data_IF_040111464786
#
_entry.id   IF_040111464786
#
_cell.length_a   1.000
_cell.length_b   1.000
_cell.length_c   1.000
_cell.angle_alpha   90.00
_cell.angle_beta   90.00
_cell.angle_gamma   90.00
#
_symmetry.space_group_name_H-M   'P 1'
#
loop_
_entity.id
_entity.type
_entity.pdbx_description
1 polymer ?
#
# COMPACT_ATOMS: atom_id res chain seq x y z
N UNK A 1 3.02 -3.82 -49.89
CA UNK A 1 4.41 -5.37 -50.17
C UNK A 1 3.60 -6.06 -48.40
N UNK A 2 3.16 -6.72 -48.93
CA UNK A 2 2.27 -7.37 -47.31
C UNK A 2 3.49 -8.42 -46.83
N UNK A 3 3.52 -8.48 -45.48
CA UNK A 3 4.30 -8.23 -44.76
C UNK A 3 4.45 -10.10 -44.68
N UNK A 4 5.45 -10.80 -44.78
CA UNK A 4 5.79 -12.39 -45.18
C UNK A 4 5.59 -12.62 -43.64
N UNK A 5 4.53 -13.77 -43.10
CA UNK A 5 5.10 -14.42 -41.87
C UNK A 5 6.26 -15.10 -41.71
N UNK A 6 6.60 -14.92 -40.60
CA UNK A 6 7.91 -15.55 -40.10
C UNK A 6 7.33 -17.21 -40.07
N UNK A 7 8.68 -18.01 -40.58
CA UNK A 7 8.12 -19.54 -40.72
C UNK A 7 7.72 -20.19 -39.43
N UNK A 8 6.93 -20.93 -39.28
CA UNK A 8 6.84 -22.12 -38.11
C UNK A 8 8.35 -22.23 -37.59
N UNK A 9 8.08 -22.39 -36.00
CA UNK A 9 9.53 -22.87 -35.47
C UNK A 9 9.45 -24.67 -35.42
N UNK A 10 10.21 -25.20 -35.51
CA UNK A 10 10.12 -26.68 -35.72
C UNK A 10 9.74 -26.99 -34.33
N UNK A 11 9.25 -28.13 -34.18
CA UNK A 11 8.52 -28.86 -33.09
C UNK A 11 9.78 -29.83 -32.51
N UNK A 12 11.32 -29.67 -32.98
CA UNK A 12 11.81 -30.38 -32.62
C UNK A 12 13.13 -29.42 -31.67
N UNK A 13 12.32 -27.98 -31.54
CA UNK A 13 13.44 -27.58 -30.88
C UNK A 13 12.88 -27.74 -29.05
N UNK A 14 11.57 -28.53 -29.01
CA UNK A 14 11.07 -29.15 -27.77
C UNK A 14 12.04 -30.38 -27.26
N UNK A 15 13.16 -30.69 -26.69
CA UNK A 15 13.35 -32.05 -26.55
C UNK A 15 12.61 -32.55 -25.46
N UNK A 16 11.87 -34.03 -25.92
CA UNK A 16 11.21 -34.52 -24.92
C UNK A 16 11.69 -34.53 -23.33
N UNK A 17 13.19 -34.38 -23.28
CA UNK A 17 13.82 -34.32 -21.95
C UNK A 17 14.10 -32.96 -21.36
N UNK A 18 13.66 -31.90 -21.84
CA UNK A 18 13.80 -30.61 -20.88
C UNK A 18 13.16 -30.33 -19.71
N UNK A 19 12.99 -29.17 -19.49
CA UNK A 19 12.55 -28.92 -18.11
C UNK A 19 11.38 -28.27 -18.46
N UNK A 20 10.60 -28.10 -19.79
CA UNK A 20 9.22 -27.83 -20.44
C UNK A 20 8.99 -29.17 -20.76
N UNK A 21 9.02 -30.46 -20.35
CA UNK A 21 8.91 -31.32 -21.88
C UNK A 21 7.53 -31.86 -21.22
N UNK A 22 5.78 -31.81 -21.95
CA UNK A 22 4.74 -32.13 -21.58
C UNK A 22 4.77 -33.76 -20.78
N UNK A 23 5.04 -34.05 -19.55
CA UNK A 23 5.25 -35.00 -19.11
C UNK A 23 4.10 -35.87 -19.54
N UNK A 24 4.48 -36.90 -20.30
CA UNK A 24 3.40 -38.41 -21.20
C UNK A 24 4.22 -39.11 -20.73
N UNK A 25 4.28 -40.01 -19.58
CA UNK A 25 4.24 -41.90 -19.40
C UNK A 25 3.07 -42.32 -19.89
N UNK A 26 3.18 -42.48 -21.56
CA UNK A 26 2.77 -43.51 -22.31
C UNK A 26 4.26 -44.31 -22.35
N UNK A 27 3.98 -45.90 -22.59
CA UNK A 27 5.01 -46.67 -23.08
C UNK A 27 5.86 -47.27 -22.57
N UNK A 28 5.97 -47.23 -21.44
CA UNK A 28 7.28 -48.29 -20.70
C UNK A 28 6.59 -49.33 -20.07
N UNK A 29 7.14 -50.76 -19.89
CA UNK A 29 6.66 -52.43 -19.50
C UNK A 29 6.76 -52.01 -17.71
N UNK A 30 6.33 -52.50 -17.24
CA UNK A 30 6.19 -52.55 -15.63
C UNK A 30 7.51 -53.53 -15.00
N UNK A 31 8.14 -53.55 -15.19
CA UNK A 31 9.76 -54.20 -14.76
C UNK A 31 10.86 -53.47 -14.93
N UNK A 32 10.62 -52.25 -15.90
CA UNK A 32 11.86 -50.99 -15.76
C UNK A 32 11.66 -49.98 -14.83
N UNK A 33 10.24 -50.12 -14.46
CA UNK A 33 9.56 -48.47 -13.88
C UNK A 33 10.07 -48.27 -12.68
N UNK A 34 10.56 -49.56 -12.10
CA UNK A 34 10.59 -50.18 -10.52
C UNK A 34 12.26 -49.19 -9.49
N UNK A 35 12.78 -48.90 -11.04
CA UNK A 35 14.44 -48.14 -9.90
C UNK A 35 14.63 -46.93 -10.33
N UNK A 36 13.35 -45.72 -10.94
CA UNK A 36 13.73 -45.15 -11.38
C UNK A 36 12.88 -43.71 -10.72
N UNK A 37 13.72 -43.51 -9.80
CA UNK A 37 13.21 -42.10 -8.47
C UNK A 37 12.53 -41.42 -9.93
N UNK A 38 11.15 -40.91 -9.99
CA UNK A 38 10.70 -40.08 -10.43
C UNK A 38 11.28 -38.63 -9.62
N UNK A 39 12.00 -37.95 -10.96
CA UNK A 39 12.24 -36.38 -11.20
C UNK A 39 11.03 -36.07 -11.27
N UNK A 40 10.34 -35.84 -9.98
CA UNK A 40 9.11 -35.04 -10.03
C UNK A 40 9.75 -33.33 -10.27
N UNK A 41 10.23 -33.16 -11.78
CA UNK A 41 10.96 -31.99 -11.57
C UNK A 41 9.81 -30.71 -12.38
N UNK A 42 8.63 -30.87 -11.92
CA UNK A 42 7.49 -29.79 -11.90
C UNK A 42 8.12 -28.50 -10.75
N UNK A 43 8.61 -27.73 -11.07
CA UNK A 43 8.92 -26.45 -10.61
C UNK A 43 8.03 -26.29 -9.31
N UNK A 44 8.56 -26.27 -8.02
CA UNK A 44 7.20 -26.03 -6.81
C UNK A 44 5.98 -24.45 -7.68
N UNK A 45 4.95 -25.05 -7.34
CA UNK A 45 4.05 -23.83 -7.81
C UNK A 45 4.60 -23.02 -6.61
N UNK A 46 4.12 -21.48 -7.00
CA UNK A 46 4.42 -20.21 -6.45
C UNK A 46 2.97 -20.88 -5.05
N UNK A 47 3.41 -20.32 -4.18
CA UNK A 47 2.65 -20.38 -2.75
C UNK A 47 1.66 -19.67 -2.95
N UNK A 48 -0.12 -20.52 -2.82
CA UNK A 48 -1.10 -20.22 -3.02
C UNK A 48 -0.91 -18.31 -2.36
N UNK A 49 -1.84 -16.98 -2.82
CA UNK A 49 -1.62 -16.03 -2.25
C UNK A 49 -2.66 -15.60 -0.78
N UNK A 50 -3.40 -17.29 -0.82
CA UNK A 50 -4.04 -17.49 1.10
C UNK A 50 -3.43 -18.13 1.96
N UNK A 51 -1.53 -18.28 1.52
CA UNK A 51 -0.57 -19.04 2.37
C UNK A 51 0.69 -17.64 2.98
N UNK A 52 0.14 -16.69 2.19
CA UNK A 52 1.22 -15.70 2.27
C UNK A 52 0.76 -15.06 3.83
N UNK A 53 1.57 -14.58 5.08
CA UNK A 53 0.88 -14.28 5.98
C UNK A 53 2.35 -13.30 6.64
N UNK A 54 1.55 -12.09 7.25
CA UNK A 54 2.59 -11.25 8.07
C UNK A 54 2.88 -12.08 9.17
N UNK A 55 4.38 -11.83 10.09
CA UNK A 55 4.83 -12.12 11.02
C UNK A 55 3.61 -11.28 12.01
N UNK A 56 3.11 -10.37 12.15
CA UNK A 56 2.20 -9.67 12.67
C UNK A 56 1.86 -8.42 11.76
N UNK A 57 1.10 -7.62 12.58
CA UNK A 57 0.57 -6.18 11.99
C UNK A 57 0.97 -5.28 12.67
N UNK A 58 1.04 -3.93 12.10
CA UNK A 58 1.51 -2.86 13.19
C UNK A 58 0.31 -2.36 12.53
N UNK A 59 -0.97 -1.38 12.60
CA UNK A 59 -1.86 -0.99 12.14
C UNK A 59 -1.21 0.46 12.23
N UNK A 60 -0.84 1.14 11.16
CA UNK A 60 -0.21 2.52 10.70
C UNK A 60 -0.97 3.76 10.62
N UNK A 61 -2.83 3.30 10.75
CA UNK A 61 -3.80 4.77 10.57
C UNK A 61 -5.08 4.30 10.84
N UNK A 62 -5.36 4.38 11.94
CA UNK A 62 -6.32 4.45 13.41
C UNK A 62 -6.74 5.03 13.48
N UNK A 63 -8.58 6.01 13.50
CA UNK A 63 -9.52 6.62 13.62
C UNK A 63 -9.95 6.82 14.89
N UNK A 64 -9.96 6.94 15.68
CA UNK A 64 -11.10 6.66 16.96
C UNK A 64 -12.37 7.01 16.45
N UNK A 65 -12.82 6.63 15.49
CA UNK A 65 -14.64 6.81 14.88
C UNK A 65 -16.16 6.18 15.54
N UNK A 66 -15.87 4.84 16.33
CA UNK A 66 -16.52 3.93 16.61
C UNK A 66 -16.04 3.30 17.98
N UNK A 67 -16.88 3.32 19.03
CA UNK A 67 -16.40 2.78 19.73
C UNK A 67 -16.92 1.50 19.68
N UNK A 68 -16.09 0.67 19.57
CA UNK A 68 -16.40 -1.37 19.43
C UNK A 68 -15.85 -1.31 20.56
N UNK A 69 -16.84 -2.37 21.06
CA UNK A 69 -17.27 -3.23 22.21
C UNK A 69 -16.28 -4.26 22.69
N UNK A 70 -14.92 -4.11 22.54
CA UNK A 70 -13.73 -4.72 22.74
C UNK A 70 -13.55 -6.15 22.17
N UNK A 71 -13.73 -5.82 20.89
CA UNK A 71 -13.36 -7.40 19.68
C UNK A 71 -12.41 -6.20 18.75
N UNK A 72 -11.36 -7.02 18.43
CA UNK A 72 -10.21 -6.30 17.69
C UNK A 72 -10.81 -5.74 16.23
N UNK A 73 -11.04 -5.03 15.96
CA UNK A 73 -11.27 -3.74 14.95
C UNK A 73 -11.01 -4.63 13.83
N UNK A 74 -9.78 -4.47 13.62
CA UNK A 74 -8.83 -5.19 12.37
C UNK A 74 -9.37 -6.31 11.76
N UNK A 75 -10.05 -7.15 12.35
CA UNK A 75 -10.45 -8.64 11.80
C UNK A 75 -11.90 -8.99 12.58
N UNK A 76 -12.95 -7.97 12.63
CA UNK A 76 -14.25 -8.08 12.74
C UNK A 76 -14.87 -8.82 11.97
N UNK A 77 -14.31 -8.80 10.36
CA UNK A 77 -14.93 -8.80 9.62
C UNK A 77 -14.19 -9.99 8.36
N UNK A 78 -13.14 -10.48 8.95
CA UNK A 78 -12.23 -11.53 8.48
C UNK A 78 -12.63 -12.74 8.67
N UNK A 79 -13.31 -13.86 7.69
CA UNK A 79 -13.33 -15.10 7.54
C UNK A 79 -12.71 -15.89 8.79
N UNK A 80 -13.26 -16.51 9.41
CA UNK A 80 -13.21 -17.71 10.75
C UNK A 80 -11.83 -18.32 10.06
N UNK A 81 -11.70 -18.89 8.71
CA UNK A 81 -11.13 -19.78 7.91
C UNK A 81 -9.73 -19.40 7.83
N UNK A 82 -9.44 -17.73 7.65
CA UNK A 82 -8.31 -16.96 7.29
C UNK A 82 -7.39 -17.04 8.82
N UNK A 83 -5.92 -17.05 8.33
CA UNK A 83 -4.74 -16.50 9.55
C UNK A 83 -5.24 -15.34 9.70
N UNK A 84 -5.59 -15.23 11.47
CA UNK A 84 -5.35 -13.70 12.33
C UNK A 84 -3.75 -13.36 12.89
N UNK A 85 -2.93 -13.17 11.56
CA UNK A 85 -1.31 -12.76 12.60
C UNK A 85 -1.92 -11.97 14.21
N UNK A 86 -0.97 -11.42 14.63
CA UNK A 86 -0.72 -11.24 16.14
C UNK A 86 -0.97 -9.27 15.86
N UNK A 87 -1.55 -8.71 16.35
CA UNK A 87 -1.89 -7.41 16.22
C UNK A 87 -0.91 -6.83 17.53
N UNK A 88 0.27 -6.10 17.17
CA UNK A 88 1.21 -5.39 18.15
C UNK A 88 1.24 -3.74 18.68
N UNK A 89 0.96 -3.15 17.79
CA UNK A 89 0.37 -1.90 17.95
C UNK A 89 -0.34 -0.96 16.68
N UNK A 90 -1.16 -0.39 17.44
CA UNK A 90 -1.86 0.80 16.59
C UNK A 90 -0.99 2.10 16.50
N UNK A 91 -1.43 2.93 15.33
CA UNK A 91 -0.89 4.17 15.17
C UNK A 91 -2.31 5.28 15.31
N UNK A 92 -2.87 5.58 16.79
CA UNK A 92 -4.05 6.54 16.20
C UNK A 92 -3.71 8.16 16.15
N UNK A 93 -4.31 8.09 15.00
CA UNK A 93 -4.79 9.14 14.22
C UNK A 93 -5.58 10.00 15.37
N UNK A 94 -4.85 11.03 15.56
CA UNK A 94 -5.72 12.25 16.65
C UNK A 94 -5.88 13.22 15.96
N UNK A 95 -6.98 13.71 15.40
CA UNK A 95 -7.55 14.58 14.80
C UNK A 95 -7.67 16.27 15.30
N UNK A 96 -8.07 15.96 16.59
CA UNK A 96 -8.50 17.17 17.80
C UNK A 96 -7.55 16.35 18.82
N UNK A 97 -6.90 17.75 19.32
CA UNK A 97 -5.53 17.39 20.44
C UNK A 97 -6.31 17.33 21.90
N UNK A 98 -7.69 17.63 21.76
CA UNK A 98 -8.62 17.43 22.72
C UNK A 98 -9.01 16.06 23.19
N UNK A 99 -9.33 15.12 22.73
CA UNK A 99 -9.25 13.86 22.63
C UNK A 99 -8.70 12.77 23.35
N UNK A 100 -9.14 12.25 24.15
CA UNK A 100 -8.31 11.26 25.21
C UNK A 100 -7.94 9.93 24.08
N UNK A 101 -7.11 9.72 24.10
CA UNK A 101 -6.44 8.35 23.99
C UNK A 101 -6.89 7.21 24.21
N UNK A 102 -7.70 6.59 22.86
CA UNK A 102 -8.38 5.23 23.21
C UNK A 102 -7.39 4.09 23.93
N UNK A 103 -7.71 3.76 24.84
CA UNK A 103 -6.53 2.60 25.76
C UNK A 103 -7.46 1.56 25.92
N UNK A 104 -8.76 1.24 24.92
CA UNK A 104 -9.61 0.14 25.26
C UNK A 104 -9.34 -1.14 24.24
N UNK A 105 -8.19 -1.44 23.89
CA UNK A 105 -7.77 -2.67 22.97
C UNK A 105 -6.76 -3.50 23.72
N UNK A 106 -7.31 -4.59 24.40
CA UNK A 106 -6.04 -4.99 24.86
C UNK A 106 -4.82 -5.69 24.64
N UNK A 107 -3.79 -5.75 24.79
CA UNK A 107 -2.36 -5.86 24.53
C UNK A 107 -2.28 -5.29 23.44
N UNK A 108 -2.58 -4.13 23.02
CA UNK A 108 -2.28 -2.89 22.06
C UNK A 108 -1.44 -1.78 22.46
N UNK A 109 -0.48 -1.74 22.16
CA UNK A 109 0.50 -0.13 22.58
C UNK A 109 0.16 0.99 21.59
N UNK A 110 -1.12 1.78 22.36
CA UNK A 110 -1.58 2.89 20.79
C UNK A 110 -0.12 4.23 21.13
N UNK A 111 0.13 4.69 19.74
CA UNK A 111 1.21 5.42 19.17
C UNK A 111 0.34 6.64 18.84
N UNK A 112 0.79 7.92 19.54
CA UNK A 112 -0.03 8.92 19.16
C UNK A 112 0.45 9.54 18.27
N UNK A 113 -0.24 10.00 16.85
CA UNK A 113 0.27 10.95 15.99
C UNK A 113 -0.83 12.30 15.79
N UNK A 114 -0.10 13.29 15.83
CA UNK A 114 -0.82 14.66 15.01
C UNK A 114 -0.51 15.10 13.71
N UNK A 115 -1.65 14.25 12.91
CA UNK A 115 -1.14 14.62 11.66
C UNK A 115 -1.60 15.97 10.85
N UNK A 116 -0.86 16.49 9.59
CA UNK A 116 -1.16 17.67 9.31
C UNK A 116 -1.94 17.43 7.72
N UNK A 117 -3.38 17.63 7.97
CA UNK A 117 -3.79 17.83 6.70
C UNK A 117 -3.39 19.19 6.11
N UNK A 118 -3.01 18.45 4.55
CA UNK A 118 -2.66 19.13 3.59
C UNK A 118 -4.54 20.10 2.76
N UNK A 119 -4.25 21.10 3.16
CA UNK A 119 -5.36 22.30 2.52
C UNK A 119 -4.81 23.08 1.12
N UNK A 120 -5.26 22.33 -0.31
CA UNK A 120 -5.02 22.10 -1.16
C UNK A 120 -5.92 23.87 -1.64
N UNK A 121 -6.96 24.35 -1.03
CA UNK A 121 -7.41 25.90 -1.31
C UNK A 121 -6.78 26.72 -0.49
N UNK A 122 -6.14 26.52 0.42
CA UNK A 122 -5.18 27.58 0.91
C UNK A 122 -3.93 27.92 0.60
N UNK A 123 -3.59 27.43 -0.75
CA UNK A 123 -1.99 27.55 -0.64
C UNK A 123 -0.82 27.50 -0.14
N UNK A 124 -1.43 27.88 1.74
CA UNK A 124 -0.51 28.17 2.78
C UNK A 124 0.18 26.69 2.91
N UNK A 125 1.33 26.44 2.75
CA UNK A 125 2.15 25.23 3.81
C UNK A 125 1.79 25.09 5.01
N UNK A 126 1.43 24.45 5.42
CA UNK A 126 0.83 24.24 7.05
C UNK A 126 2.60 24.10 7.92
N UNK A 127 2.48 24.86 9.37
CA UNK A 127 3.57 25.00 9.94
C UNK A 127 4.07 23.72 10.73
N UNK A 128 4.86 22.97 10.19
CA UNK A 128 5.03 22.04 10.84
C UNK A 128 6.45 22.02 11.74
N UNK A 129 5.84 21.58 13.15
CA UNK A 129 7.11 21.61 13.45
C UNK A 129 7.91 20.26 14.04
N UNK A 130 9.02 20.97 13.27
CA UNK A 130 10.18 19.23 12.84
C UNK A 130 11.08 19.22 14.53
N UNK A 131 10.91 20.18 15.72
CA UNK A 131 11.88 19.98 16.65
C UNK A 131 11.55 18.96 17.39
N UNK A 132 11.12 17.47 16.54
CA UNK A 132 10.77 15.94 17.63
C UNK A 132 11.42 15.24 16.22
N UNK A 133 11.96 14.70 16.80
CA UNK A 133 12.54 13.68 15.69
C UNK A 133 11.83 12.16 15.29
N UNK A 134 10.19 12.44 15.82
CA UNK A 134 9.34 11.89 15.05
C UNK A 134 8.67 12.04 13.26
N UNK A 135 8.55 11.04 13.11
CA UNK A 135 7.64 11.33 11.48
C UNK A 135 7.09 11.88 11.51
N UNK A 136 6.83 13.02 10.01
CA UNK A 136 5.95 13.97 10.17
C UNK A 136 4.81 12.87 9.32
N UNK A 137 3.26 13.26 9.80
CA UNK A 137 2.35 12.73 8.78
C UNK A 137 1.82 13.46 8.15
N UNK A 138 1.37 13.55 6.94
CA UNK A 138 0.66 14.77 6.03
C UNK A 138 -0.61 13.97 5.45
N UNK A 139 -1.87 14.29 5.89
CA UNK A 139 -2.89 13.28 5.29
C UNK A 139 -3.44 14.12 4.15
N UNK A 140 -3.78 13.22 2.82
CA UNK A 140 -3.98 14.08 1.78
C UNK A 140 -5.52 13.94 1.55
N UNK A 141 -6.51 15.20 1.54
CA UNK A 141 -7.54 14.30 1.59
C UNK A 141 -8.26 14.15 0.22
N UNK A 142 -8.01 12.98 -0.39
CA UNK A 142 -8.68 12.84 -1.35
C UNK A 142 -10.41 12.30 -1.68
N UNK A 143 -10.95 13.05 -2.34
CA UNK A 143 -12.04 12.82 -2.86
C UNK A 143 -11.98 12.43 -4.24
N UNK A 144 -11.40 12.56 -4.98
CA UNK A 144 -11.11 12.48 -6.62
C UNK A 144 -9.62 11.95 -6.78
N UNK A 145 -9.45 12.13 -8.10
CA UNK A 145 -7.87 12.03 -8.73
C UNK A 145 -7.62 13.52 -8.39
N UNK A 146 -6.11 13.84 -8.28
CA UNK A 146 -5.55 14.56 -8.52
C UNK A 146 -5.11 15.31 -9.34
N UNK A 147 -5.08 16.62 -9.40
CA UNK A 147 -5.26 17.47 -10.54
C UNK A 147 -3.08 17.92 -10.29
N UNK A 148 -2.57 17.84 -11.52
CA UNK A 148 -1.31 18.47 -11.68
C UNK A 148 -0.93 19.77 -10.83
N UNK A 149 -1.25 20.46 -10.73
CA UNK A 149 -1.32 21.44 -10.09
C UNK A 149 -1.11 21.55 -8.35
N UNK A 150 -2.16 20.25 -7.98
CA UNK A 150 -2.21 19.38 -6.84
C UNK A 150 -0.75 18.46 -6.03
N UNK A 151 -0.65 18.12 -7.16
CA UNK A 151 0.79 17.01 -7.27
C UNK A 151 1.65 18.11 -6.88
N UNK A 152 1.65 19.36 -7.85
CA UNK A 152 2.83 20.10 -7.63
C UNK A 152 3.11 20.82 -6.19
N UNK A 153 1.56 21.14 -5.61
CA UNK A 153 1.64 21.37 -4.07
C UNK A 153 2.22 20.69 -3.33
N UNK A 154 2.06 19.17 -3.63
CA UNK A 154 2.18 18.35 -2.71
C UNK A 154 3.80 18.49 -2.96
N UNK A 155 4.19 18.43 -4.04
CA UNK A 155 5.75 18.35 -4.23
C UNK A 155 6.34 19.49 -3.23
N UNK A 156 6.10 20.64 -3.71
CA UNK A 156 6.46 21.55 -3.06
C UNK A 156 6.92 21.42 -1.13
N UNK A 157 5.87 20.98 -0.45
CA UNK A 157 5.50 20.84 0.86
C UNK A 157 6.25 19.46 0.78
N UNK A 158 6.66 18.16 0.29
CA UNK A 158 7.33 17.76 0.64
C UNK A 158 8.85 17.68 0.55
N UNK A 159 9.43 18.49 -0.55
CA UNK A 159 10.75 19.37 -1.11
C UNK A 159 11.11 19.97 0.30
N UNK A 160 10.04 21.00 0.35
CA UNK A 160 10.58 21.82 1.75
C UNK A 160 10.71 20.78 3.50
N UNK A 161 10.21 19.93 3.25
CA UNK A 161 10.31 19.42 4.59
C UNK A 161 11.79 18.59 4.74
N UNK A 162 12.07 17.86 3.10
CA UNK A 162 13.59 17.44 3.08
C UNK A 162 14.40 18.68 3.32
N UNK A 163 14.20 19.65 2.19
CA UNK A 163 15.78 21.20 2.53
C UNK A 163 15.79 21.65 3.98
N UNK A 164 14.64 21.15 4.78
CA UNK A 164 14.78 22.32 6.24
C UNK A 164 15.91 21.46 6.93
N UNK A 165 16.64 20.44 6.75
CA UNK A 165 17.72 19.90 7.29
C UNK A 165 19.28 20.60 7.55
N UNK A 166 19.25 21.58 6.60
CA UNK A 166 20.55 22.74 6.88
C UNK A 166 20.48 24.24 6.76
N UNK A 167 19.58 24.66 7.39
CA UNK A 167 20.11 25.92 7.56
C UNK A 167 21.16 26.06 9.13
N UNK A 168 21.29 25.40 9.41
CA UNK A 168 22.65 25.62 9.88
C UNK A 168 23.91 26.68 9.35
N UNK A 169 23.69 27.82 10.08
CA UNK A 169 25.06 28.84 9.58
C UNK A 169 26.30 28.47 8.70
N UNK A 170 26.47 28.58 7.52
CA UNK A 170 28.15 28.19 6.89
C UNK A 170 29.15 28.56 7.87
N UNK A 171 30.03 27.80 8.68
CA UNK A 171 30.62 28.68 9.48
C UNK A 171 30.95 27.77 10.76
N UNK A 172 31.27 26.30 10.73
CA UNK A 172 31.79 25.29 11.78
C UNK A 172 31.86 24.34 11.11
N UNK A 173 33.33 24.10 10.60
CA UNK A 173 33.24 22.53 9.83
C UNK A 173 34.41 22.15 11.54
N UNK A 174 32.80 20.97 11.79
CA UNK A 174 33.44 20.26 13.26
C UNK A 174 33.83 18.60 12.36
N UNK A 175 35.01 18.32 12.60
CA UNK A 175 35.32 17.17 12.01
C UNK A 175 34.16 16.25 12.58
N UNK A 176 33.94 15.09 11.91
CA UNK A 176 33.30 13.91 12.34
C UNK A 176 31.67 14.40 12.61
N UNK A 177 31.35 14.86 12.07
CA UNK A 177 29.79 15.18 11.67
C UNK A 177 28.53 14.26 11.93
N UNK A 178 27.87 14.01 12.57
CA UNK A 178 26.39 12.79 11.63
C UNK A 178 25.52 13.23 10.72
N UNK A 179 25.19 12.43 9.94
CA UNK A 179 24.78 12.58 9.07
C UNK A 179 23.42 13.94 9.31
N UNK A 180 23.50 14.93 7.91
CA UNK A 180 22.12 15.68 8.51
C UNK A 180 20.84 14.83 8.74
N UNK A 181 20.03 15.15 9.94
CA UNK A 181 18.84 14.37 10.24
C UNK A 181 17.67 14.45 9.19
N UNK A 182 17.62 13.83 8.50
CA UNK A 182 16.35 13.73 7.81
C UNK A 182 15.16 13.53 8.36
N UNK A 183 13.69 14.38 8.12
CA UNK A 183 12.77 14.10 8.67
C UNK A 183 11.80 13.13 8.02
N UNK A 184 11.19 11.97 8.83
CA UNK A 184 10.67 10.99 7.80
C UNK A 184 9.29 11.66 7.62
N UNK A 185 8.94 11.73 6.65
CA UNK A 185 7.56 11.72 5.90
C UNK A 185 6.54 11.08 5.86
N UNK A 186 5.58 10.53 6.42
CA UNK A 186 4.86 9.93 5.97
C UNK A 186 3.35 10.83 5.22
N UNK A 187 3.10 9.91 4.41
CA UNK A 187 1.62 10.41 3.43
C UNK A 187 0.79 9.51 3.66
N UNK A 188 -0.16 10.33 3.69
CA UNK A 188 -1.36 9.36 4.06
C UNK A 188 -2.82 9.61 3.12
N UNK A 189 -3.48 8.65 2.63
CA UNK A 189 -4.26 9.04 1.40
C UNK A 189 -4.30 8.89 -0.04
N UNK A 190 -3.20 9.11 -0.34
CA UNK A 190 -2.12 8.76 -1.56
C UNK A 190 -2.51 7.49 -2.29
N UNK A 191 -2.54 6.24 -1.83
CA UNK A 191 -2.65 5.03 -2.17
C UNK A 191 -3.93 4.15 -1.37
N UNK A 192 -4.24 3.94 -2.02
CA UNK A 192 -5.14 3.97 -3.40
C UNK A 192 -5.57 5.17 -3.99
N UNK A 193 -5.24 5.73 -4.64
CA UNK A 193 -6.78 7.17 -4.57
C UNK A 193 -7.87 7.04 -5.18
N UNK A 194 -8.86 7.69 -4.99
CA UNK A 194 -10.19 7.66 -5.31
C UNK A 194 -10.28 6.50 -6.23
N UNK A 195 -11.59 5.87 -6.55
CA UNK A 195 -11.27 4.45 -7.54
C UNK A 195 -12.55 4.92 -8.52
N UNK A 196 -12.05 5.49 -9.54
CA UNK A 196 -13.08 6.22 -10.73
C UNK A 196 -13.44 5.29 -11.61
N UNK A 197 -12.56 4.37 -12.38
CA UNK A 197 -12.94 3.39 -13.50
C UNK A 197 -12.44 2.15 -13.12
N UNK A 198 -13.29 1.15 -13.40
CA UNK A 198 -12.37 -0.63 -13.80
C UNK A 198 -10.79 -0.57 -14.58
N UNK A 199 -10.29 -1.68 -13.66
CA UNK A 199 -9.18 -1.98 -14.07
C UNK A 199 -8.91 -1.98 -15.36
N UNK A 200 -9.48 -2.54 -16.32
CA UNK A 200 -9.65 -2.66 -17.64
C UNK A 200 -9.53 -1.52 -18.66
N UNK A 201 -10.01 -0.09 -17.96
CA UNK A 201 -10.47 1.08 -18.83
C UNK A 201 -8.78 1.91 -17.97
N UNK A 202 -8.31 1.57 -16.60
CA UNK A 202 -7.83 2.61 -15.81
C UNK A 202 -6.24 2.68 -16.38
N UNK A 203 -5.83 1.50 -16.94
CA UNK A 203 -4.37 1.17 -16.96
C UNK A 203 -3.99 2.19 -18.60
N UNK A 204 -4.84 2.52 -19.41
CA UNK A 204 -4.85 3.58 -20.38
C UNK A 204 -5.57 5.16 -19.49
N UNK A 205 -6.22 4.86 -18.43
CA UNK A 205 -6.76 6.57 -18.34
C UNK A 205 -5.32 7.65 -18.26
N UNK A 206 -5.37 8.99 -18.01
CA UNK A 206 -4.71 9.95 -17.87
C UNK A 206 -4.47 9.79 -16.45
N UNK A 207 -5.52 9.62 -15.74
CA UNK A 207 -5.19 9.62 -14.48
C UNK A 207 -4.48 8.90 -13.75
N UNK A 208 -4.23 7.83 -14.26
CA UNK A 208 -3.67 6.57 -13.81
C UNK A 208 -1.89 7.07 -14.29
N UNK A 209 -1.47 7.48 -15.26
CA UNK A 209 -0.64 8.05 -15.40
C UNK A 209 0.06 8.93 -15.22
N UNK A 210 -0.83 9.79 -14.62
CA UNK A 210 -0.65 11.14 -13.85
C UNK A 210 -0.22 10.79 -12.55
N UNK A 211 -0.79 9.82 -12.19
CA UNK A 211 -0.98 9.14 -10.78
C UNK A 211 0.52 8.45 -10.57
N UNK A 212 0.63 7.64 -11.57
CA UNK A 212 2.00 6.92 -11.71
C UNK A 212 2.95 7.54 -11.78
N UNK A 213 3.13 8.66 -12.50
CA UNK A 213 4.46 9.39 -12.97
C UNK A 213 4.91 10.42 -11.62
N UNK A 214 3.52 11.00 -10.67
CA UNK A 214 4.06 11.83 -9.80
C UNK A 214 4.40 11.08 -8.58
N UNK A 215 3.69 9.74 -8.51
CA UNK A 215 3.91 8.56 -7.48
C UNK A 215 5.71 8.42 -7.42
N UNK A 216 6.01 8.39 -8.67
CA UNK A 216 7.46 7.97 -8.84
C UNK A 216 8.43 8.83 -8.20
N UNK A 217 7.89 10.43 -8.89
CA UNK A 217 8.42 11.28 -8.50
C UNK A 217 9.02 11.53 -6.78
N UNK A 218 8.16 11.54 -6.51
CA UNK A 218 7.94 10.98 -5.40
C UNK A 218 8.79 10.45 -3.95
N UNK A 219 9.16 9.13 -4.82
CA UNK A 219 9.77 8.21 -4.60
C UNK A 219 11.24 8.37 -4.73
N UNK A 220 11.50 9.37 -5.28
CA UNK A 220 12.93 10.16 -5.12
C UNK A 220 13.28 10.62 -3.84
N UNK A 221 12.46 10.63 -3.12
CA UNK A 221 12.63 11.29 -1.98
C UNK A 221 12.72 10.06 -0.52
N UNK A 222 13.96 9.60 -0.39
CA UNK A 222 14.01 8.26 0.12
C UNK A 222 13.78 7.93 1.81
N UNK A 223 13.29 9.67 2.48
CA UNK A 223 12.63 10.00 3.80
C UNK A 223 10.93 9.68 3.18
N UNK A 224 10.63 9.81 2.48
CA UNK A 224 9.01 9.35 2.26
C UNK A 224 8.17 8.36 2.28
N UNK A 225 7.39 8.23 3.30
CA UNK A 225 6.72 6.39 3.23
C UNK A 225 5.43 7.09 2.52
N UNK A 226 4.77 5.58 2.71
CA UNK A 226 3.59 5.75 2.20
C UNK A 226 2.20 4.69 2.69
N UNK A 227 1.04 5.49 3.32
CA UNK A 227 0.00 4.64 4.02
C UNK A 227 -0.92 3.85 2.72
N UNK A 228 -1.06 2.68 2.47
CA UNK A 228 -2.42 1.95 2.04
C UNK A 228 -3.61 2.22 2.91
N UNK A 229 -4.27 2.47 2.78
CA UNK A 229 -5.53 2.78 3.00
C UNK A 229 -6.98 2.75 2.50
N UNK A 230 -7.92 2.17 3.21
CA UNK A 230 -8.94 1.69 2.25
C UNK A 230 -9.83 2.68 1.04
N UNK A 231 -10.16 2.83 -0.10
CA UNK A 231 -10.17 3.52 -1.20
C UNK A 231 -11.31 4.28 -0.91
N UNK A 232 -11.44 5.19 -0.84
CA UNK A 232 -13.22 5.61 -1.36
C UNK A 232 -13.72 5.53 -3.03
N UNK A 233 -15.08 5.65 -3.11
CA UNK A 233 -15.51 5.70 -4.01
C UNK A 233 -17.03 6.47 -4.47
N UNK A 234 -16.97 6.65 -5.27
CA UNK A 234 -18.16 8.18 -5.61
C UNK A 234 -19.67 6.71 -5.58
N UNK A 235 -20.55 7.35 -4.78
CA UNK A 235 -21.81 6.68 -4.76
C UNK A 235 -22.22 6.25 -6.15
N UNK A 236 -23.06 5.18 -6.47
CA UNK A 236 -23.29 4.59 -7.65
C UNK A 236 -22.69 4.28 -8.66
N UNK A 237 -20.71 4.25 -7.95
CA UNK A 237 -19.97 3.50 -8.91
C UNK A 237 -20.62 1.84 -9.31
N UNK A 238 -19.86 1.23 -10.11
CA UNK A 238 -20.20 0.10 -10.57
C UNK A 238 -19.40 -1.00 -9.39
N UNK A 239 -18.02 0.10 -8.78
CA UNK A 239 -17.09 -0.71 -7.66
C UNK A 239 -17.48 -0.64 -6.65
N UNK A 240 -18.55 -0.15 -6.34
CA UNK A 240 -19.39 -0.55 -4.70
C UNK A 240 -19.75 -2.04 -4.44
N UNK A 241 -20.19 -2.44 -5.50
CA UNK A 241 -20.73 -4.02 -5.23
C UNK A 241 -19.87 -5.09 -6.07
N UNK A 242 -18.90 -4.76 -6.52
CA UNK A 242 -17.78 -5.32 -7.40
C UNK A 242 -16.53 -5.84 -6.56
N UNK A 243 -16.39 -6.50 -6.12
CA UNK A 243 -15.20 -6.68 -4.77
C UNK A 243 -13.91 -6.91 -5.80
N UNK A 244 -13.94 -8.26 -6.56
CA UNK A 244 -13.04 -8.58 -7.70
C UNK A 244 -12.71 -7.12 -8.19
N UNK A 245 -13.74 -6.37 -9.23
CA UNK A 245 -12.86 -5.30 -9.68
C UNK A 245 -12.25 -4.65 -8.83
N UNK A 246 -12.44 -3.99 -7.85
CA UNK A 246 -11.82 -3.37 -6.60
C UNK A 246 -10.35 -3.68 -6.30
N UNK A 247 -10.35 -5.01 -6.29
CA UNK A 247 -9.50 -6.12 -5.70
C UNK A 247 -8.34 -5.44 -7.18
N UNK A 248 -8.70 -5.94 -8.19
CA UNK A 248 -7.94 -6.29 -9.58
C UNK A 248 -7.18 -4.15 -9.70
N UNK A 249 -8.35 -3.48 -9.30
CA UNK A 249 -8.28 -1.57 -9.47
C UNK A 249 -6.63 -1.33 -8.18
N UNK A 250 -7.10 -1.92 -7.10
CA UNK A 250 -5.84 -1.62 -6.24
C UNK A 250 -5.09 -2.43 -6.19
N UNK A 251 -4.44 -3.68 -7.10
CA UNK A 251 -3.96 -4.01 -7.31
C UNK A 251 -2.84 -3.78 -8.43
N UNK A 252 -3.65 -2.77 -9.67
CA UNK A 252 -3.24 -2.15 -10.67
C UNK A 252 -2.12 -0.94 -9.69
N UNK A 253 -3.01 -0.05 -8.80
CA UNK A 253 -2.32 0.85 -8.08
C UNK A 253 -1.03 0.52 -7.08
N UNK A 254 -1.31 -0.50 -6.56
CA UNK A 254 -0.04 -1.38 -5.66
C UNK A 254 1.16 -1.85 -6.50
N UNK A 255 1.09 -2.26 -7.61
CA UNK A 255 1.88 -2.99 -8.31
C UNK A 255 3.08 -1.52 -8.60
N UNK A 256 2.49 -0.47 -9.40
CA UNK A 256 3.25 0.51 -8.99
C UNK A 256 4.08 1.54 -8.07
N UNK A 257 3.09 1.23 -6.90
CA UNK A 257 3.43 1.64 -5.67
C UNK A 257 4.77 0.96 -5.37
N UNK A 258 4.87 -0.34 -5.02
CA UNK A 258 6.14 -1.27 -4.89
C UNK A 258 6.85 -1.29 -5.99
N UNK A 259 6.67 -1.20 -7.17
CA UNK A 259 7.83 -0.74 -8.09
C UNK A 259 8.67 0.56 -7.61
N UNK A 260 7.64 1.44 -7.32
CA UNK A 260 8.58 3.05 -6.83
C UNK A 260 8.95 3.00 -5.59
N UNK A 261 8.53 2.62 -4.63
CA UNK A 261 8.57 2.83 -2.84
C UNK A 261 9.25 1.69 -2.63
N UNK A 262 9.42 0.45 -3.25
CA UNK A 262 9.11 -0.84 -2.58
C UNK A 262 8.48 -0.96 -1.25
N UNK A 263 8.88 -2.67 -1.12
CA UNK A 263 8.29 -3.03 -0.03
C UNK A 263 8.35 -2.11 1.64
N UNK A 264 9.62 -1.46 1.84
CA UNK A 264 9.71 -1.20 3.09
C UNK A 264 9.82 0.18 3.09
N UNK A 265 9.10 1.10 2.46
CA UNK A 265 8.15 2.26 2.60
C UNK A 265 7.02 2.46 2.44
N UNK A 266 6.60 1.39 2.57
CA UNK A 266 4.59 1.32 2.61
C UNK A 266 4.35 0.74 3.52
N UNK A 267 3.47 1.37 4.59
CA UNK A 267 2.83 0.87 5.78
C UNK A 267 1.44 0.70 5.35
N UNK A 268 0.69 -0.14 6.34
CA UNK A 268 -0.59 -1.01 6.24
C UNK A 268 -1.54 0.06 6.94
N UNK A 269 -2.43 0.52 6.94
CA UNK A 269 -3.17 1.04 7.60
C UNK A 269 -4.88 0.65 7.42
N UNK A 270 -6.12 0.95 8.75
CA UNK A 270 -7.01 0.11 8.75
C UNK A 270 -8.31 0.79 8.48
N UNK A 271 -8.19 2.24 8.80
CA UNK A 271 -9.11 3.32 8.27
C UNK A 271 -8.62 4.15 6.91
N UNK A 272 -9.54 4.72 6.61
CA UNK A 272 -9.86 5.91 5.51
C UNK A 272 -8.51 7.32 6.39
N UNK A 273 -7.85 8.07 5.45
CA UNK A 273 -7.47 8.54 5.62
C UNK A 273 -8.26 10.10 6.42
N UNK A 274 -8.88 10.11 6.64
CA UNK A 274 -9.65 11.11 7.45
C UNK A 274 -11.34 10.38 8.02
N UNK A 275 -12.23 11.00 8.39
CA UNK A 275 -13.82 9.95 8.75
C UNK A 275 -14.36 10.67 7.23
N UNK A 276 -15.49 9.52 7.21
CA UNK A 276 -16.08 9.84 5.87
C UNK A 276 -17.29 10.74 5.92
N UNK A 277 -17.66 11.10 6.66
CA UNK A 277 -18.28 12.23 7.19
C UNK A 277 -17.45 13.75 7.00
N UNK A 278 -16.09 13.69 7.29
CA UNK A 278 -15.45 14.68 7.11
C UNK A 278 -14.66 15.04 5.82
N UNK A 279 -14.52 14.10 4.97
CA UNK A 279 -14.32 13.97 3.38
C UNK A 279 -15.31 14.14 2.95
N UNK A 280 -16.67 13.82 3.62
CA UNK A 280 -17.96 14.33 2.30
C UNK A 280 -18.01 15.77 2.65
N UNK A 281 -17.81 16.48 3.67
CA UNK A 281 -17.79 17.58 4.17
C UNK A 281 -16.73 18.77 3.26
N UNK A 282 -15.55 18.09 2.80
CA UNK A 282 -14.48 18.75 2.29
C UNK A 282 -14.75 18.33 0.72
N UNK A 283 -15.27 17.43 -0.45
CA UNK A 283 -15.89 17.02 -1.27
C UNK A 283 -16.78 18.27 -1.97
N UNK A 284 -16.51 19.62 -2.04
CA UNK A 284 -17.23 20.60 -2.00
C UNK A 284 -18.03 20.55 -3.64
N UNK A 285 -17.15 19.61 -4.15
CA UNK A 285 -18.00 19.31 -5.69
C UNK A 285 -18.32 18.09 -6.45
N UNK A 286 -17.61 16.57 -5.55
CA UNK A 286 -18.08 15.34 -5.66
C UNK A 286 -19.06 14.81 -5.51
N UNK A 287 -20.29 14.21 -6.09
CA UNK A 287 -21.21 12.95 -5.73
C UNK A 287 -21.23 12.61 -3.90
N UNK A 288 -22.03 12.41 -3.52
CA UNK A 288 -21.84 11.44 -1.93
C UNK A 288 -21.07 10.28 -2.20
N UNK A 289 -19.71 10.57 -1.64
CA UNK A 289 -18.82 9.39 -1.24
C UNK A 289 -18.81 8.02 -0.10
N UNK A 290 -18.27 7.10 -0.70
CA UNK A 290 -19.01 5.59 0.31
C UNK A 290 -17.66 5.11 0.16
N UNK A 291 -17.78 4.16 0.98
CA UNK A 291 -16.55 2.78 0.97
C UNK A 291 -16.88 1.73 0.33
N UNK A 292 -15.66 1.19 -0.88
CA UNK A 292 -16.45 -0.52 -1.78
C UNK A 292 -16.12 -1.16 -0.15
N UNK A 293 -14.91 -1.64 0.76
CA UNK A 293 -14.63 -2.05 1.40
C UNK A 293 -14.75 -1.70 2.64
N UNK A 294 -15.08 -2.68 4.04
CA UNK A 294 -14.84 -2.58 5.19
C UNK A 294 -13.88 -2.63 6.07
N UNK A 295 -14.07 -1.84 6.96
CA UNK A 295 -12.46 -1.82 7.57
C UNK A 295 -11.78 -3.17 7.72
N UNK A 296 -12.73 -4.26 8.25
CA UNK A 296 -12.05 -5.39 8.76
C UNK A 296 -11.79 -6.23 7.43
N UNK A 297 -12.15 -5.81 6.34
CA UNK A 297 -12.12 -6.54 5.26
C UNK A 297 -10.78 -6.49 3.83
N UNK A 298 -10.02 -4.78 4.59
CA UNK A 298 -9.19 -4.34 3.63
C UNK A 298 -7.87 -4.58 3.84
N UNK A 299 -7.92 -5.20 5.14
CA UNK A 299 -6.90 -6.25 5.60
C UNK A 299 -6.47 -7.31 4.31
N UNK A 300 -7.96 -8.28 4.53
CA UNK A 300 -7.89 -9.12 3.82
C UNK A 300 -7.41 -9.33 2.10
N UNK A 301 -8.17 -8.15 1.56
CA UNK A 301 -8.53 -6.93 0.38
C UNK A 301 -6.20 -7.24 -0.16
N UNK A 302 -6.02 -6.51 0.62
CA UNK A 302 -4.79 -5.59 0.38
C UNK A 302 -3.74 -6.97 0.38
N UNK A 303 -3.75 -7.57 1.61
CA UNK A 303 -2.90 -8.62 1.58
C UNK A 303 -3.17 -9.82 0.15
N UNK A 304 -4.30 -9.99 -0.27
CA UNK A 304 -4.20 -11.16 -1.68
C UNK A 304 -3.73 -10.03 -2.50
N UNK A 305 -4.01 -9.00 -2.58
CA UNK A 305 -2.98 -8.29 -3.84
C UNK A 305 -1.39 -8.14 -3.90
N UNK A 306 -1.00 -8.09 -2.50
CA UNK A 306 -0.08 -8.11 -2.19
C UNK A 306 1.25 -9.43 -2.85
N UNK A 307 0.10 -10.64 -2.31
CA UNK A 307 0.02 -11.90 -2.51
C UNK A 307 0.15 -12.62 -3.75
N UNK A 308 -0.79 -12.06 -4.81
CA UNK A 308 -0.85 -12.57 -6.22
C UNK A 308 0.03 -11.40 -7.52
N UNK A 309 0.82 -10.57 -6.64
CA UNK A 309 1.92 -9.54 -7.17
C UNK A 309 3.08 -10.42 -6.76
N UNK A 310 3.10 -11.64 -6.33
CA UNK A 310 4.75 -12.76 -5.84
C UNK A 310 5.24 -12.49 -4.96
N UNK A 311 4.99 -11.28 -4.00
CA UNK A 311 5.53 -10.58 -3.03
C UNK A 311 5.61 -12.11 -1.93
N UNK A 312 6.78 -12.20 -1.28
CA UNK A 312 7.19 -13.15 -0.40
C UNK A 312 6.75 -12.69 1.01
N UNK A 313 6.68 -13.72 2.28
CA UNK A 313 6.29 -13.28 3.75
C UNK A 313 6.98 -12.48 3.89
N UNK A 314 8.41 -12.14 4.05
CA UNK A 314 9.36 -10.54 4.16
C UNK A 314 8.76 -9.45 3.74
N UNK A 315 8.46 -9.03 2.54
CA UNK A 315 7.84 -8.01 1.99
C UNK A 315 6.21 -7.84 2.85
N UNK A 316 5.39 -8.88 2.53
CA UNK A 316 4.66 -8.80 3.18
C UNK A 316 4.31 -8.30 4.43
N UNK A 317 5.59 -8.56 5.73
CA UNK A 317 5.80 -8.61 6.85
C UNK A 317 5.99 -7.22 7.13
N UNK A 318 6.94 -6.35 6.40
CA UNK A 318 7.03 -4.97 5.77
C UNK A 318 6.60 -4.13 5.64
N UNK A 319 5.24 -4.83 4.63
CA UNK A 319 4.15 -3.36 4.52
C UNK A 319 3.23 -3.61 5.57
N UNK A 320 2.81 -4.44 6.45
CA UNK A 320 2.15 -4.97 7.13
C UNK A 320 2.17 -4.81 8.68
N UNK A 321 3.88 -4.44 8.73
CA UNK A 321 4.47 -3.95 10.15
C UNK A 321 5.50 -3.55 10.93
N UNK A 322 6.82 -4.24 9.97
CA UNK A 322 8.02 -3.99 10.21
C UNK A 322 8.92 -2.31 9.85
N UNK A 323 7.98 -2.06 8.80
CA UNK A 323 8.49 -0.66 8.07
C UNK A 323 7.71 0.45 9.41
N UNK A 324 6.59 0.00 9.73
CA UNK A 324 5.79 1.09 10.48
C UNK A 324 6.24 0.97 11.83
N UNK A 325 6.90 0.28 13.04
CA UNK A 325 7.71 -0.51 13.95
C UNK A 325 8.66 0.44 13.97
N UNK A 326 9.71 0.26 12.99
CA UNK A 326 10.79 1.45 12.90
C UNK A 326 10.66 2.31 12.41
N UNK A 327 9.24 3.16 12.03
CA UNK A 327 8.85 4.61 12.23
C UNK A 327 8.54 4.93 13.47
N UNK A 328 8.35 4.60 14.09
CA UNK A 328 7.27 4.71 14.92
C UNK A 328 7.61 4.74 16.37
N UNK A 329 8.16 3.35 16.22
CA UNK A 329 9.03 3.01 17.84
C UNK A 329 10.32 3.56 17.98
#
# INVERSE_FOLDING_TARGET
MTPKRPPTLSPLLFVNQGPLAPGKAWGMSNEQAKSLKPCTGSAPLPPSPSSVHPEYVLDGHWIPACKTDGTDPLFEYLENTLPKPPLESIVQVQLDPSETPITSIPRVQPIMIQPTVLDFASASIPSIDTSKSAPVDIIVPLCRPMSEREWDVLDDVVSRLNGRSEEAPAGEIQDGLSPPKTVKVVLSGLMPPPLTLPSAQLVNSPEFQLHASRLANLSLHANVYLKLLPPVVEVGSSLIEDRKEVADVVTLYLSHAIETFGTHRLLFGSDHCLPLDVLRARAQYSNEITSPVKQGEWYAILRKCIAELGEDKFAMSAIMGSTASGLYE
#
